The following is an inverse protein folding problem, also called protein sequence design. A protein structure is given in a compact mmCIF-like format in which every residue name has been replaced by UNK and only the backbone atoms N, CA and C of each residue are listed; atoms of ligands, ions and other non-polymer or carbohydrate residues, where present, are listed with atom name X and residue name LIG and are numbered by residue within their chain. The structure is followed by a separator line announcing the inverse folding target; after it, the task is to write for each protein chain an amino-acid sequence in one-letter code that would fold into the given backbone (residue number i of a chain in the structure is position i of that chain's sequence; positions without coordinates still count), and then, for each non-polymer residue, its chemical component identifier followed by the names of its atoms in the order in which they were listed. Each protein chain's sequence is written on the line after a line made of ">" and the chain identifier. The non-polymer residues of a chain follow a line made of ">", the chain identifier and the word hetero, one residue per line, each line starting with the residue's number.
data_IF_529294968931
#
_entry.id   IF_529294968931
#
_cell.length_a   1.000
_cell.length_b   1.000
_cell.length_c   1.000
_cell.angle_alpha   90.00
_cell.angle_beta   90.00
_cell.angle_gamma   90.00
#
_symmetry.space_group_name_H-M   'P 1'
#
loop_
_entity.id
_entity.type
_entity.pdbx_description
1 polymer ?
#
# COMPACT_ATOMS: atom_id res chain seq x y z
N UNK A 1 21.13 -9.84 1.89
CA UNK A 1 20.47 -8.81 2.73
C UNK A 1 20.45 -8.55 3.55
N UNK A 2 21.15 -7.88 4.65
CA UNK A 2 20.92 -8.13 6.15
C UNK A 2 19.61 -6.95 6.51
N UNK A 3 18.76 -7.90 6.45
CA UNK A 3 17.20 -7.73 6.48
C UNK A 3 16.95 -6.60 7.98
N UNK A 4 17.36 -7.24 9.09
CA UNK A 4 17.41 -6.95 10.55
C UNK A 4 18.05 -5.15 10.71
N UNK A 5 19.66 -5.10 9.91
CA UNK A 5 20.30 -4.29 9.77
C UNK A 5 19.90 -3.00 8.90
N UNK A 6 19.10 -3.73 8.17
CA UNK A 6 18.44 -2.54 7.48
C UNK A 6 17.00 -1.82 7.79
N UNK A 7 16.21 -2.35 8.69
CA UNK A 7 14.83 -1.85 9.21
C UNK A 7 15.68 -1.16 10.38
N UNK A 8 16.54 -1.59 11.30
CA UNK A 8 17.07 -0.54 12.30
C UNK A 8 17.28 0.65 11.51
N UNK A 9 17.92 0.85 10.46
CA UNK A 9 18.17 2.24 9.75
C UNK A 9 16.80 3.35 9.13
N UNK A 10 15.76 2.26 8.96
CA UNK A 10 13.96 2.44 9.32
C UNK A 10 13.94 3.09 10.58
N UNK A 11 14.19 2.77 11.68
CA UNK A 11 13.81 2.99 12.84
C UNK A 11 12.62 2.13 13.43
N UNK A 12 12.76 0.56 12.78
CA UNK A 12 11.91 -0.47 12.76
C UNK A 12 12.75 -1.62 13.72
N UNK A 13 12.14 -2.17 14.61
CA UNK A 13 12.84 -3.27 15.75
C UNK A 13 11.60 -4.48 15.40
N UNK A 14 12.12 -5.47 15.26
CA UNK A 14 11.12 -6.68 15.26
C UNK A 14 11.59 -7.93 16.24
N UNK A 15 10.49 -8.23 16.43
CA UNK A 15 10.75 -9.55 17.82
C UNK A 15 10.91 -10.93 16.68
N UNK A 16 11.11 -11.67 18.29
CA UNK A 16 10.77 -13.41 17.34
C UNK A 16 9.56 -13.39 16.32
N UNK A 17 8.56 -13.52 16.54
CA UNK A 17 7.67 -13.63 16.23
C UNK A 17 6.96 -12.88 14.87
N UNK A 18 7.33 -11.74 14.61
CA UNK A 18 7.18 -10.90 13.38
C UNK A 18 8.53 -11.62 12.62
N UNK A 19 9.26 -11.88 13.37
CA UNK A 19 10.94 -12.73 11.97
C UNK A 19 9.99 -13.32 11.69
N UNK A 20 9.79 -14.70 12.39
CA UNK A 20 8.51 -15.61 12.07
C UNK A 20 7.89 -15.77 11.12
N UNK A 21 6.97 -14.35 10.61
CA UNK A 21 5.52 -14.36 10.41
C UNK A 21 6.26 -13.77 8.64
N UNK A 22 7.08 -13.01 8.86
CA UNK A 22 7.60 -12.51 7.50
C UNK A 22 8.32 -13.88 6.80
N UNK A 23 9.00 -14.76 7.73
CA UNK A 23 9.45 -16.30 7.12
C UNK A 23 8.47 -16.58 6.03
N UNK A 24 7.10 -16.99 7.31
CA UNK A 24 5.91 -17.74 6.75
C UNK A 24 5.80 -17.46 5.65
N UNK A 25 5.35 -16.00 5.60
CA UNK A 25 4.74 -15.09 4.39
C UNK A 25 5.43 -15.46 3.32
N UNK A 26 7.13 -15.34 2.88
CA UNK A 26 7.49 -15.58 2.27
C UNK A 26 7.24 -17.41 1.90
N UNK A 27 7.18 -18.07 2.57
CA UNK A 27 6.68 -19.55 2.09
C UNK A 27 5.66 -19.59 1.49
N UNK A 28 4.41 -18.74 2.06
CA UNK A 28 3.54 -18.91 1.61
C UNK A 28 2.83 -18.44 0.21
N UNK A 29 4.08 -16.72 0.19
CA UNK A 29 4.20 -16.55 -1.33
C UNK A 29 4.36 -17.25 -2.63
N UNK A 30 5.72 -17.89 -1.79
CA UNK A 30 6.26 -18.82 -3.14
C UNK A 30 4.91 -20.46 -3.63
N UNK A 31 4.87 -20.52 -2.41
CA UNK A 31 4.28 -21.48 -2.71
C UNK A 31 2.76 -21.21 -3.51
N UNK A 32 2.24 -20.54 -3.40
CA UNK A 32 0.71 -20.26 -4.11
C UNK A 32 1.00 -19.27 -4.96
N UNK A 33 2.40 -19.03 -5.09
CA UNK A 33 2.92 -18.27 -6.45
C UNK A 33 2.54 -19.24 -7.65
N UNK A 34 3.10 -20.04 -7.76
CA UNK A 34 2.89 -21.42 -8.20
C UNK A 34 1.76 -21.50 -9.41
N UNK A 35 0.95 -21.34 -8.33
CA UNK A 35 -0.58 -21.64 -8.99
C UNK A 35 -1.62 -20.27 -9.33
N UNK A 36 -1.28 -18.98 -8.61
CA UNK A 36 -1.56 -18.09 -8.42
C UNK A 36 -1.04 -16.60 -9.70
N UNK A 37 0.24 -16.87 -9.63
CA UNK A 37 0.98 -15.84 -10.73
C UNK A 37 0.63 -14.33 -9.88
N UNK A 38 0.64 -14.72 -8.62
CA UNK A 38 0.67 -13.53 -7.88
C UNK A 38 2.05 -12.19 -7.80
N UNK A 39 3.29 -12.94 -7.96
CA UNK A 39 4.79 -11.80 -8.18
C UNK A 39 5.28 -12.60 -9.36
N UNK A 40 6.38 -11.88 -10.00
CA UNK A 40 6.91 -12.30 -10.81
C UNK A 40 8.46 -12.06 -9.74
N UNK A 41 8.26 -12.08 -8.72
CA UNK A 41 9.61 -12.35 -7.60
C UNK A 41 9.48 -13.03 -7.03
N UNK A 42 10.42 -14.47 -6.70
CA UNK A 42 10.35 -15.40 -5.79
C UNK A 42 11.68 -16.18 -5.22
N UNK A 43 12.57 -15.27 -5.65
CA UNK A 43 13.88 -15.11 -5.52
C UNK A 43 13.90 -14.86 -3.66
N UNK A 44 14.66 -15.50 -2.31
CA UNK A 44 14.15 -15.18 -1.36
C UNK A 44 14.72 -13.67 -0.79
N UNK A 45 15.96 -13.11 -1.37
CA UNK A 45 16.27 -11.66 -1.25
C UNK A 45 16.27 -10.77 -1.77
N UNK A 46 15.45 -10.97 -2.90
CA UNK A 46 14.44 -10.35 -4.15
C UNK A 46 13.36 -10.31 -3.22
N UNK A 47 12.78 -11.05 -2.69
CA UNK A 47 11.43 -10.12 -2.22
C UNK A 47 11.90 -9.55 -0.24
N UNK A 48 12.79 -10.18 -0.09
CA UNK A 48 12.83 -9.82 1.39
C UNK A 48 13.52 -7.99 1.18
N UNK A 49 13.83 -7.47 0.04
CA UNK A 49 14.44 -6.40 -0.72
C UNK A 49 13.05 -5.53 -1.00
N UNK A 50 12.80 -6.30 -2.31
CA UNK A 50 11.37 -5.41 -3.08
C UNK A 50 10.04 -5.16 -3.27
N UNK A 51 9.81 -6.78 -1.77
CA UNK A 51 8.48 -6.36 -1.24
C UNK A 51 8.70 -6.06 0.08
N UNK A 52 9.18 -6.86 1.03
CA UNK A 52 9.04 -6.57 2.61
C UNK A 52 9.81 -5.08 3.25
N UNK A 53 10.78 -5.01 2.56
CA UNK A 53 11.72 -3.75 3.11
C UNK A 53 10.90 -2.48 2.17
N UNK A 54 10.71 -2.64 0.90
CA UNK A 54 10.17 -1.97 0.02
C UNK A 54 8.82 -1.23 0.53
N UNK A 55 8.05 -2.07 0.63
CA UNK A 55 6.82 -1.95 1.96
C UNK A 55 7.04 -1.10 3.17
N UNK A 56 7.62 -1.58 3.95
CA UNK A 56 8.54 -0.87 5.38
C UNK A 56 8.49 0.46 5.05
N UNK A 57 9.28 0.73 3.78
CA UNK A 57 9.87 2.20 3.55
C UNK A 57 8.58 3.55 3.95
N UNK A 58 7.44 2.63 4.20
CA UNK A 58 6.28 4.18 4.07
C UNK A 58 6.26 4.30 5.50
N UNK A 59 6.95 4.13 6.57
CA UNK A 59 7.72 4.94 7.76
C UNK A 59 8.16 6.15 7.55
N UNK A 60 9.04 6.69 6.25
CA UNK A 60 9.53 7.48 5.95
C UNK A 60 8.52 8.97 5.52
N UNK A 61 7.36 7.98 5.28
CA UNK A 61 6.33 9.17 5.27
C UNK A 61 5.61 9.61 6.30
N UNK A 62 5.07 8.78 7.40
CA UNK A 62 3.89 8.14 8.21
C UNK A 62 4.58 7.55 9.55
N UNK A 63 4.18 7.98 10.93
CA UNK A 63 4.26 7.20 11.92
C UNK A 63 3.66 6.38 11.89
N UNK A 64 3.49 4.82 12.02
CA UNK A 64 2.87 3.74 12.17
C UNK A 64 2.91 3.09 13.47
N UNK A 65 3.70 3.33 14.54
CA UNK A 65 3.36 3.53 15.70
C UNK A 65 2.04 3.44 16.12
N UNK A 66 1.23 4.77 15.82
CA UNK A 66 -0.08 5.31 16.41
C UNK A 66 -1.13 4.24 15.64
N UNK A 67 -2.64 4.05 16.60
CA UNK A 67 -3.31 3.64 16.32
C UNK A 67 -4.11 4.35 15.30
N UNK A 68 -3.94 3.79 13.91
CA UNK A 68 -4.69 4.41 12.61
C UNK A 68 -5.75 3.25 11.91
N UNK A 69 -6.17 3.66 11.23
CA UNK A 69 -6.93 2.70 9.94
C UNK A 69 -5.93 3.27 8.68
N UNK A 70 -5.73 2.11 8.29
CA UNK A 70 -5.01 1.97 6.58
C UNK A 70 -6.07 1.24 6.04
N UNK A 71 -6.02 1.91 4.42
CA UNK A 71 -6.41 1.10 3.50
C UNK A 71 -5.55 1.23 2.36
N UNK A 72 -5.40 -0.37 1.43
CA UNK A 72 -4.59 -0.47 1.05
C UNK A 72 -5.09 -0.66 -0.64
N UNK A 73 -4.96 -0.37 -1.39
CA UNK A 73 -5.84 -0.28 -3.05
C UNK A 73 -5.04 -1.16 -3.75
N UNK A 74 -5.58 -2.15 -3.70
CA UNK A 74 -5.18 -2.73 -5.25
C UNK A 74 -3.83 -3.56 -4.64
N UNK A 75 -3.56 -3.88 -3.46
CA UNK A 75 -2.21 -4.50 -2.57
C UNK A 75 -1.91 -5.66 -3.32
N UNK A 76 -2.36 -6.43 -4.31
CA UNK A 76 -1.92 -7.81 -4.95
C UNK A 76 -1.81 -8.33 -3.73
N UNK A 77 -0.58 -9.04 -3.78
CA UNK A 77 -0.26 -10.39 -2.92
C UNK A 77 -0.17 -9.96 -1.39
N UNK A 78 -0.80 -8.68 -1.11
CA UNK A 78 -0.75 -8.05 0.14
C UNK A 78 0.67 -6.68 0.38
N UNK A 79 0.80 -6.37 -0.73
CA UNK A 79 2.03 -5.39 -0.60
C UNK A 79 1.43 -3.73 -0.77
N UNK A 80 1.77 -2.51 -0.09
CA UNK A 80 2.69 -2.98 1.24
C UNK A 80 1.38 -3.20 2.26
N UNK A 81 0.54 -3.25 2.37
CA UNK A 81 0.01 -3.48 3.89
C UNK A 81 0.01 -4.17 4.57
N UNK A 82 0.33 -5.77 4.40
CA UNK A 82 0.74 -7.17 5.01
C UNK A 82 2.17 -6.82 5.84
N UNK A 83 3.33 -6.78 5.27
CA UNK A 83 4.35 -6.34 5.79
C UNK A 83 3.96 -5.09 7.04
N UNK A 84 3.69 -3.97 6.54
CA UNK A 84 3.20 -3.17 7.54
C UNK A 84 2.43 -3.54 8.51
N UNK A 85 0.93 -4.46 8.81
CA UNK A 85 0.75 -4.76 9.87
C UNK A 85 1.51 -5.90 10.36
N UNK A 86 2.49 -6.63 10.40
CA UNK A 86 3.71 -7.62 10.61
C UNK A 86 4.61 -6.55 11.73
N UNK A 87 4.81 -5.62 10.79
CA UNK A 87 5.64 -4.57 11.67
C UNK A 87 5.05 -3.91 12.74
N UNK A 88 3.57 -3.85 12.63
CA UNK A 88 2.89 -2.31 13.73
C UNK A 88 1.61 -2.72 13.64
N UNK A 89 1.24 -4.26 15.12
CA UNK A 89 0.31 -4.74 15.35
C UNK A 89 -0.86 -4.23 15.70
N UNK A 90 -0.74 -3.18 16.17
CA UNK A 90 -1.48 -1.26 16.87
C UNK A 90 -2.19 -0.76 15.28
N UNK A 91 -2.17 -0.99 14.15
CA UNK A 91 -2.59 -0.70 12.53
C UNK A 91 -3.99 -1.35 12.67
N UNK A 92 -5.34 -0.88 12.01
CA UNK A 92 -5.98 -1.66 11.11
C UNK A 92 -5.97 -1.66 10.28
N UNK A 93 -6.23 -2.57 9.40
CA UNK A 93 -6.02 -2.51 7.58
C UNK A 93 -7.14 -3.04 7.34
N UNK A 94 -7.47 -2.31 6.07
CA UNK A 94 -8.60 -2.61 4.58
C UNK A 94 -7.78 -2.84 3.93
N UNK A 95 -8.07 -4.39 2.86
CA UNK A 95 -7.52 -4.37 1.85
C UNK A 95 -8.53 -4.43 0.85
N UNK A 96 -8.57 -3.80 -0.13
CA UNK A 96 -9.28 -3.60 -1.95
C UNK A 96 -8.80 -4.11 -2.80
N UNK A 97 -8.97 -5.22 -3.53
CA UNK A 97 -8.71 -5.97 -4.60
C UNK A 97 -9.39 -6.34 -5.75
N UNK A 98 -9.53 -6.20 -6.63
CA UNK A 98 -10.57 -6.37 -7.54
C UNK A 98 -10.01 -7.74 -8.39
N UNK A 99 -9.23 -8.72 -7.90
CA UNK A 99 -9.05 -9.77 -8.08
C UNK A 99 -9.62 -10.81 -7.08
N UNK A 100 -10.87 -11.88 -7.00
CA UNK A 100 -10.77 -12.25 -6.21
C UNK A 100 -9.99 -13.45 -5.39
N UNK A 101 -8.75 -14.09 -6.56
CA UNK A 101 -7.85 -14.79 -6.40
C UNK A 101 -6.66 -14.83 -5.35
N UNK A 102 -6.37 -13.06 -5.34
CA UNK A 102 -5.79 -12.50 -4.35
C UNK A 102 -6.15 -12.30 -2.98
N UNK A 103 -7.56 -12.03 -2.99
CA UNK A 103 -8.61 -12.05 -1.33
C UNK A 103 -8.11 -13.30 -1.09
N UNK A 104 -8.05 -14.22 -2.17
CA UNK A 104 -8.07 -15.85 -1.60
C UNK A 104 -6.72 -16.03 -0.52
N UNK A 105 -5.39 -15.75 -1.46
CA UNK A 105 -4.30 -15.42 -0.81
C UNK A 105 -4.31 -15.16 0.10
N UNK A 106 -4.49 -13.65 0.33
CA UNK A 106 -4.63 -12.85 1.34
C UNK A 106 -5.36 -13.34 2.80
N UNK A 107 -6.82 -14.19 2.70
CA UNK A 107 -7.60 -15.15 3.94
C UNK A 107 -6.35 -16.00 4.48
N UNK A 108 -5.63 -16.74 3.38
CA UNK A 108 -4.46 -17.81 3.60
C UNK A 108 -3.88 -17.41 4.21
N UNK A 109 -3.20 -15.72 4.32
CA UNK A 109 -1.28 -15.03 5.28
C UNK A 109 -2.06 -14.72 6.32
N UNK A 110 -3.26 -14.20 5.94
CA UNK A 110 -4.27 -13.28 7.80
C UNK A 110 -4.02 -14.50 8.47
N UNK A 111 -4.77 -15.36 8.21
CA UNK A 111 -4.85 -16.72 8.65
C UNK A 111 -3.42 -17.33 9.39
N UNK A 112 -3.22 -17.88 8.71
CA UNK A 112 -1.64 -18.39 9.05
C UNK A 112 -0.53 -17.61 9.51
N UNK A 113 -0.58 -16.38 9.69
CA UNK A 113 0.09 -15.55 10.58
C UNK A 113 -0.17 -15.07 11.33
N UNK A 114 -1.39 -15.22 11.89
CA UNK A 114 -2.32 -14.95 13.24
C UNK A 114 -2.75 -13.11 13.36
N UNK A 115 -2.85 -12.84 11.77
CA UNK A 115 -2.87 -11.42 11.89
C UNK A 115 -4.42 -10.83 12.40
N UNK A 116 -4.25 -9.95 13.19
CA UNK A 116 -6.14 -9.06 13.27
C UNK A 116 -6.11 -8.58 13.25
N UNK A 117 -7.54 -7.63 12.75
CA UNK A 117 -7.46 -6.26 12.52
C UNK A 117 -7.64 -6.78 10.88
N UNK A 118 -7.63 -7.37 10.23
CA UNK A 118 -7.46 -7.46 8.84
C UNK A 118 -8.61 -7.20 8.43
N UNK A 119 -9.18 -6.32 7.58
CA UNK A 119 -10.17 -6.38 6.76
C UNK A 119 -10.25 -6.61 5.24
N UNK A 120 -10.66 -8.14 4.39
CA UNK A 120 -10.30 -8.03 2.81
C UNK A 120 -11.37 -8.34 2.50
N UNK A 121 -11.25 -7.08 1.55
CA UNK A 121 -12.74 -6.42 0.80
C UNK A 121 -12.24 -6.72 -1.05
N UNK A 122 -12.83 -7.80 -2.00
CA UNK A 122 -13.21 -8.29 -3.32
C UNK A 122 -13.63 -7.13 -3.68
N UNK A 123 -13.44 -6.25 -4.15
CA UNK A 123 -14.28 -5.18 -4.67
C UNK A 123 -13.27 -4.47 -5.55
N UNK A 124 -13.79 -3.47 -6.68
CA UNK A 124 -13.22 -2.51 -7.48
C UNK A 124 -13.09 -1.19 -6.78
N UNK A 125 -12.17 -0.48 -6.80
CA UNK A 125 -11.50 1.14 -5.68
C UNK A 125 -12.90 1.84 -5.90
N UNK A 126 -13.44 1.86 -7.28
CA UNK A 126 -14.37 2.99 -7.80
C UNK A 126 -15.81 2.41 -7.14
N UNK A 127 -16.28 1.40 -6.65
CA UNK A 127 -17.14 1.03 -6.10
C UNK A 127 -17.14 0.56 -4.57
N UNK A 128 -15.98 0.73 -4.39
CA UNK A 128 -15.67 0.49 -2.57
C UNK A 128 -16.17 1.67 -1.61
N UNK A 129 -17.39 1.84 -1.25
CA UNK A 129 -18.02 3.21 -0.64
C UNK A 129 -17.84 2.92 0.61
N UNK A 130 -16.32 3.41 1.25
CA UNK A 130 -16.10 3.93 2.56
C UNK A 130 -15.48 5.42 2.24
N UNK A 131 -16.07 6.46 1.80
CA UNK A 131 -15.75 7.60 1.61
C UNK A 131 -15.47 8.27 2.92
N UNK A 132 -13.91 9.11 3.06
CA UNK A 132 -13.72 9.61 4.40
C UNK A 132 -13.73 8.66 5.54
N UNK A 133 -13.24 7.39 5.68
CA UNK A 133 -12.79 6.20 6.29
C UNK A 133 -11.67 6.17 7.12
N UNK A 134 -10.43 6.32 6.81
CA UNK A 134 -9.38 6.24 6.47
C UNK A 134 -8.00 7.31 6.92
N UNK A 135 -7.56 7.08 7.72
CA UNK A 135 -6.28 7.92 8.62
C UNK A 135 -5.15 7.99 7.12
N UNK A 136 -4.64 6.79 6.71
CA UNK A 136 -4.30 6.75 5.48
C UNK A 136 -4.65 5.41 4.64
N UNK A 137 -4.25 6.15 3.25
CA UNK A 137 -4.63 5.30 2.27
C UNK A 137 -3.28 5.43 1.35
N UNK A 138 -3.07 3.52 0.90
CA UNK A 138 -2.11 3.30 -0.33
C UNK A 138 -2.27 2.71 -1.00
N UNK A 139 -1.25 2.70 -2.20
CA UNK A 139 -1.14 1.90 -3.04
C UNK A 139 0.23 1.89 -3.85
N UNK A 140 0.63 0.46 -4.43
CA UNK A 140 1.63 0.25 -4.79
C UNK A 140 0.93 -0.30 -6.26
N UNK A 141 2.62 0.18 -7.11
CA UNK A 141 1.98 -0.20 -8.63
C UNK A 141 0.66 0.22 -9.48
N UNK A 142 0.13 0.89 -9.18
CA UNK A 142 -1.18 1.72 -9.85
C UNK A 142 -0.39 2.08 -10.89
N UNK A 143 -0.66 1.81 -12.45
CA UNK A 143 -0.27 2.27 -13.48
C UNK A 143 -0.11 3.56 -13.93
N UNK A 144 -0.93 4.43 -13.15
CA UNK A 144 -1.01 5.76 -13.10
C UNK A 144 -1.51 6.43 -12.19
N UNK A 145 -0.72 7.68 -11.74
CA UNK A 145 -0.72 8.89 -10.31
C UNK A 145 -1.86 8.95 -10.47
N UNK A 146 -2.36 9.55 -11.55
CA UNK A 146 -3.50 10.49 -11.75
C UNK A 146 -5.01 9.85 -11.54
N UNK A 147 -5.01 8.09 -11.97
CA UNK A 147 -5.53 7.00 -11.82
C UNK A 147 -5.91 7.07 -10.06
N UNK A 148 -4.33 6.61 -9.82
CA UNK A 148 -4.22 6.27 -8.06
C UNK A 148 -5.08 7.60 -7.09
N UNK A 149 -5.21 8.43 -7.65
CA UNK A 149 -5.22 9.95 -6.56
C UNK A 149 -6.79 9.97 -6.99
N UNK A 150 -7.62 9.65 -7.94
CA UNK A 150 -8.55 9.75 -8.13
C UNK A 150 -9.53 8.70 -7.07
N UNK A 151 -8.61 7.17 -7.11
CA UNK A 151 -9.44 6.00 -6.55
C UNK A 151 -9.42 6.17 -5.63
N UNK A 152 -8.39 7.08 -4.52
CA UNK A 152 -7.49 6.55 -3.11
C UNK A 152 -8.12 7.78 -2.25
N UNK A 153 -8.33 9.12 -3.27
CA UNK A 153 -8.20 10.39 -2.29
C UNK A 153 -9.83 10.11 -1.46
N UNK A 154 -11.11 10.03 -1.91
CA UNK A 154 -12.02 9.84 -1.77
C UNK A 154 -11.95 9.03 -0.46
N UNK A 155 -11.63 8.07 -0.27
CA UNK A 155 -10.81 7.30 1.10
C UNK A 155 -10.60 7.69 2.25
N UNK A 156 -9.88 8.77 1.69
CA UNK A 156 -8.98 9.41 3.13
C UNK A 156 -9.87 10.45 3.37
N UNK A 157 -9.51 10.20 5.07
CA UNK A 157 -10.31 11.66 5.72
C UNK A 157 -10.46 12.51 5.76
N UNK A 158 -10.39 13.62 6.02
CA UNK A 158 -9.76 15.30 6.11
C UNK A 158 -9.03 15.11 6.92
N UNK A 159 -7.62 15.55 6.90
CA UNK A 159 -6.70 15.56 7.57
C UNK A 159 -6.12 14.36 7.59
N UNK A 160 -6.12 13.06 7.06
CA UNK A 160 -5.52 11.82 6.60
C UNK A 160 -4.51 12.17 5.68
N UNK A 161 -3.81 11.34 5.26
CA UNK A 161 -3.09 11.15 4.30
C UNK A 161 -3.02 10.11 3.11
N UNK A 162 -3.15 10.21 1.76
CA UNK A 162 -2.46 9.06 0.89
C UNK A 162 -1.01 9.55 0.39
N UNK A 163 -0.31 8.01 0.61
CA UNK A 163 0.93 7.68 0.57
C UNK A 163 1.10 6.41 -0.93
N UNK A 164 0.87 6.61 -1.95
CA UNK A 164 1.58 6.22 -3.00
C UNK A 164 2.97 5.77 -3.29
N UNK A 165 3.15 4.82 -3.15
CA UNK A 165 4.59 3.77 -3.80
C UNK A 165 4.52 3.97 -4.96
N UNK A 166 5.73 4.67 -5.54
CA UNK A 166 5.97 5.17 -6.86
C UNK A 166 7.68 4.96 -7.10
N UNK A 167 7.96 4.28 -8.56
CA UNK A 167 9.31 4.91 -9.09
C UNK A 167 9.35 6.36 -10.29
N UNK A 168 8.44 6.08 -11.12
CA UNK A 168 8.12 6.93 -11.74
C UNK A 168 6.70 7.77 -11.85
N UNK A 169 6.28 9.39 -11.91
CA UNK A 169 5.40 9.70 -12.43
C UNK A 169 5.00 10.98 -13.15
N UNK A 170 3.75 11.02 -13.60
CA UNK A 170 3.45 12.33 -14.13
C UNK A 170 2.12 12.39 -13.80
N UNK A 171 1.82 13.92 -13.32
CA UNK A 171 0.93 14.28 -12.40
C UNK A 171 0.62 14.96 -12.97
N UNK A 172 -0.91 15.47 -13.21
CA UNK A 172 -1.20 16.77 -13.83
C UNK A 172 -1.30 17.40 -12.87
N UNK A 173 -1.26 18.80 -13.33
CA UNK A 173 -1.23 20.17 -12.69
C UNK A 173 -2.05 20.57 -11.24
N UNK A 174 -3.64 19.95 -11.39
CA UNK A 174 -4.51 20.46 -10.90
C UNK A 174 -5.32 19.26 -9.83
N UNK A 175 -4.95 18.22 -10.42
CA UNK A 175 -5.19 16.83 -9.98
C UNK A 175 -5.31 16.30 -8.29
N UNK A 176 -4.36 16.62 -7.36
CA UNK A 176 -4.38 16.80 -6.08
C UNK A 176 -5.44 17.74 -5.84
N UNK A 177 -5.56 18.85 -6.21
CA UNK A 177 -6.09 19.94 -5.56
C UNK A 177 -8.01 19.85 -5.78
N UNK A 178 -8.15 19.46 -7.07
CA UNK A 178 -9.57 19.01 -7.80
C UNK A 178 -10.02 18.03 -6.65
N UNK A 179 -9.15 17.23 -5.84
CA UNK A 179 -9.99 15.86 -5.45
C UNK A 179 -9.53 16.39 -4.25
N UNK A 180 -9.54 17.30 -3.51
CA UNK A 180 -9.47 17.92 -2.39
C UNK A 180 -8.19 17.70 -1.38
N UNK A 181 -6.71 18.01 -2.36
CA UNK A 181 -5.72 17.53 -1.27
C UNK A 181 -4.48 18.31 -1.78
N UNK A 182 -3.94 18.31 -1.25
CA UNK A 182 -2.17 18.91 -1.07
C UNK A 182 -1.34 18.09 -1.22
N UNK A 183 -0.10 18.12 -2.05
CA UNK A 183 0.88 17.84 -2.31
C UNK A 183 1.92 18.16 -0.64
N UNK A 184 2.15 17.54 0.21
CA UNK A 184 3.16 18.18 1.41
C UNK A 184 4.35 18.35 1.18
N UNK A 185 5.21 16.73 0.29
CA UNK A 185 6.18 16.03 0.13
C UNK A 185 6.48 15.43 -1.12
N UNK A 186 7.34 14.95 -1.74
CA UNK A 186 7.90 13.82 -2.14
C UNK A 186 9.12 13.11 -0.87
N UNK A 187 8.93 11.91 -0.60
CA UNK A 187 10.29 11.49 0.00
C UNK A 187 11.13 10.56 -1.05
N UNK A 188 12.35 10.86 -1.74
CA UNK A 188 13.18 10.06 -2.81
C UNK A 188 14.00 9.40 -1.88
N UNK A 189 14.16 7.56 -1.93
CA UNK A 189 15.21 7.61 -1.97
C UNK A 189 15.62 5.74 -2.49
N UNK A 190 16.60 5.00 -1.95
CA UNK A 190 16.96 4.38 -3.06
C UNK A 190 17.36 2.94 -2.54
N UNK A 191 16.54 1.62 -2.60
CA UNK A 191 16.74 0.64 -2.12
C UNK A 191 18.13 -0.10 -2.06
N UNK A 192 18.35 -0.33 -0.52
CA UNK A 192 19.59 -0.87 -0.39
C UNK A 192 20.16 -1.87 -1.26
N UNK A 193 21.50 -2.34 -1.76
CA UNK A 193 22.13 -3.42 -2.67
C UNK A 193 21.97 -2.28 -3.72
N UNK A 194 20.52 -2.50 -4.29
CA UNK A 194 19.98 -2.64 -5.93
C UNK A 194 20.48 -0.82 -6.33
N UNK A 195 20.36 -0.32 -5.38
CA UNK A 195 20.80 1.18 -5.71
C UNK A 195 18.98 1.31 -6.45
N UNK A 196 18.34 1.12 -6.34
CA UNK A 196 17.21 1.49 -7.65
C UNK A 196 16.27 2.39 -6.52
N UNK A 197 15.60 3.57 -7.15
CA UNK A 197 15.07 4.47 -7.03
C UNK A 197 13.91 4.20 -6.47
N UNK A 198 13.05 4.95 -5.45
CA UNK A 198 11.82 4.61 -5.01
C UNK A 198 11.45 6.16 -4.31
N UNK A 199 10.10 6.53 -4.40
CA UNK A 199 9.21 7.35 -4.21
C UNK A 199 8.09 7.20 -3.36
N UNK A 200 8.10 8.08 -2.66
CA UNK A 200 6.76 8.13 -1.82
C UNK A 200 5.89 9.69 -1.55
N UNK A 201 4.82 9.95 -2.57
CA UNK A 201 4.64 11.28 -2.36
C UNK A 201 3.73 11.21 -1.26
N UNK A 202 3.52 12.21 -0.69
CA UNK A 202 2.59 12.91 1.18
C UNK A 202 2.03 13.46 0.41
N UNK A 203 0.34 13.02 -0.14
CA UNK A 203 -0.78 13.93 0.28
C UNK A 203 -1.57 13.58 1.22
N UNK A 204 -1.66 15.11 1.59
CA UNK A 204 -2.93 15.30 2.76
C UNK A 204 -4.18 15.58 2.08
N UNK A 205 -5.17 15.28 2.72
CA UNK A 205 -6.32 15.61 2.66
C UNK A 205 -6.65 16.73 3.14
N UNK A 206 -7.23 18.03 2.67
CA UNK A 206 -7.59 19.11 3.37
C UNK A 206 -8.63 19.51 2.75
N UNK A 207 -9.38 18.93 1.83
CA UNK A 207 -10.95 18.91 1.91
C UNK A 207 -11.70 17.95 1.53
N UNK A 208 -13.27 17.88 1.55
CA UNK A 208 -14.10 16.73 0.84
C UNK A 208 -13.79 16.44 -0.58
N UNK A 209 -13.74 15.30 -0.87
CA UNK A 209 -13.52 15.13 -2.15
C UNK A 209 -15.20 15.44 -2.88
N UNK A 210 -15.14 16.33 -4.13
CA UNK A 210 -16.26 15.90 -4.46
C UNK A 210 -16.87 14.59 -4.52
N UNK A 211 -18.61 15.04 -4.65
CA UNK A 211 -19.05 13.32 -4.45
C UNK A 211 -19.35 12.21 -6.36
N UNK A 212 -19.00 13.31 -7.34
CA UNK A 212 -18.73 12.89 -8.51
C UNK A 212 -17.78 11.91 -8.55
N UNK A 213 -16.78 12.09 -7.73
CA UNK A 213 -15.26 11.38 -7.64
C UNK A 213 -15.04 9.90 -6.40
N UNK A 214 -15.19 9.21 -6.71
CA UNK A 214 -14.42 8.46 -7.55
C UNK A 214 -15.41 8.00 -9.61
N UNK A 215 -15.22 8.74 -10.42
CA UNK A 215 -15.99 8.39 -11.84
C UNK A 215 -15.69 6.73 -11.35
N UNK A 216 -16.47 6.07 -12.69
CA UNK A 216 -16.49 5.19 -13.28
C UNK A 216 -15.16 4.33 -13.78
N UNK A 217 -14.71 3.52 -13.20
CA UNK A 217 -13.05 3.34 -13.90
C UNK A 217 -12.92 2.86 -15.78
N UNK A 218 -13.79 2.92 -16.48
CA UNK A 218 -14.11 3.43 -18.01
C UNK A 218 -13.54 4.17 -18.15
N UNK A 219 -14.52 5.55 -17.19
CA UNK A 219 -14.10 7.03 -17.51
C UNK A 219 -12.72 7.46 -16.94
N UNK A 220 -11.92 7.09 -15.72
CA UNK A 220 -10.90 7.67 -15.12
C UNK A 220 -10.16 6.97 -16.45
N UNK A 221 -9.92 5.49 -16.95
CA UNK A 221 -9.15 5.32 -17.49
C UNK A 221 -8.97 5.59 -19.47
N UNK A 222 -10.25 6.28 -19.66
CA UNK A 222 -10.47 7.19 -21.22
C UNK A 222 -10.23 8.31 -20.87
N UNK A 223 -10.13 8.91 -19.74
CA UNK A 223 -9.97 10.13 -19.72
C UNK A 223 -9.18 10.11 -18.14
N UNK A 224 -8.17 10.62 -17.89
CA UNK A 224 -7.47 10.68 -16.39
C UNK A 224 -7.51 12.40 -16.53
N UNK A 225 -7.93 12.67 -15.04
CA UNK A 225 -7.38 13.88 -14.38
C UNK A 225 -6.03 14.60 -15.06
N UNK A 226 -6.27 15.60 -15.07
CA UNK A 226 -5.10 16.23 -15.91
C UNK A 226 -4.49 17.76 -15.12
#
# INVERSE_FOLDING_TARGET
>A
MDFIKELKDLGIELNDIQLEQFKKYYELLVEYNKVMNLTGITDIEMVYLKHFYDSLTLVKAYDFTKDISLCDVGSGAGFPSIPLKIAFPNIKVVIVDSLNKRIEFLKIVVKELNLTNVELIHARAEEFDKKESFDVVTSRALANINIGLELCMPLVKVNGYYLPMVVSYDLGNNVIKELGGELISEIKFYLPIENSERKILKVRKVSKTKDKYPRSFSQIKKNPLK
#
